data_IF_174977884524
#
_entry.id   IF_174977884524
#
_cell.length_a   1.000
_cell.length_b   1.000
_cell.length_c   1.000
_cell.angle_alpha   90.00
_cell.angle_beta   90.00
_cell.angle_gamma   90.00
#
_symmetry.space_group_name_H-M   'P 1'
#
loop_
_entity.id
_entity.type
_entity.pdbx_description
1 polymer ?
#
# COMPACT_ATOMS: atom_id res chain seq x y z
N UNK A 1 19.89 24.48 -0.45
CA UNK A 1 18.96 23.75 -0.99
C UNK A 1 19.17 22.71 -1.82
N UNK A 2 19.63 21.27 -1.62
CA UNK A 2 19.81 20.38 -2.69
C UNK A 2 18.45 20.17 -3.19
N UNK A 3 17.72 19.89 -4.44
CA UNK A 3 17.08 19.39 -5.21
C UNK A 3 16.48 18.22 -4.50
N UNK A 4 15.42 17.48 -4.21
CA UNK A 4 14.97 16.14 -3.82
C UNK A 4 15.20 15.68 -5.40
N UNK A 5 15.70 14.59 -5.75
CA UNK A 5 15.62 13.71 -7.33
C UNK A 5 14.44 12.92 -7.49
N UNK A 6 14.08 13.26 -8.61
CA UNK A 6 12.62 12.73 -9.57
C UNK A 6 12.75 11.17 -8.91
N UNK A 7 11.83 10.60 -8.26
CA UNK A 7 11.25 9.13 -8.11
C UNK A 7 12.21 8.18 -8.91
N UNK A 8 11.77 8.36 -10.64
CA UNK A 8 12.49 7.75 -11.18
C UNK A 8 13.74 7.49 -11.43
N UNK A 9 14.70 8.83 -11.02
CA UNK A 9 15.90 8.98 -10.49
C UNK A 9 16.22 7.73 -9.20
N UNK A 10 15.78 7.98 -8.33
CA UNK A 10 15.57 6.96 -7.40
C UNK A 10 15.38 5.46 -7.55
N UNK A 11 14.35 5.31 -8.78
CA UNK A 11 14.06 3.77 -9.35
C UNK A 11 15.20 3.13 -9.72
N UNK A 12 15.71 4.34 -10.84
CA UNK A 12 17.02 3.61 -11.15
C UNK A 12 18.21 3.87 -10.70
N UNK A 13 18.72 4.25 -9.15
CA UNK A 13 20.24 3.74 -9.05
C UNK A 13 20.59 2.50 -8.63
N UNK A 14 21.75 2.24 -8.86
CA UNK A 14 22.18 1.11 -8.83
C UNK A 14 22.15 0.21 -7.43
N UNK A 15 21.65 0.87 -6.08
CA UNK A 15 21.38 0.26 -5.18
C UNK A 15 20.14 1.39 -4.76
N UNK A 16 18.98 0.80 -4.42
CA UNK A 16 17.93 1.72 -3.88
C UNK A 16 18.11 2.02 -2.63
N UNK A 17 17.96 3.71 -2.44
CA UNK A 17 17.67 4.36 -0.99
C UNK A 17 15.79 4.33 -0.95
N UNK A 18 15.43 3.43 -0.34
CA UNK A 18 14.20 3.13 0.37
C UNK A 18 13.85 4.44 1.24
N UNK A 19 14.31 4.94 1.87
CA UNK A 19 14.06 6.12 2.73
C UNK A 19 14.32 7.37 1.77
N UNK A 20 14.93 7.49 0.76
CA UNK A 20 14.39 8.51 -0.10
C UNK A 20 13.42 8.44 -0.99
N UNK A 21 13.18 6.98 -1.54
CA UNK A 21 11.96 6.47 -1.86
C UNK A 21 10.60 7.23 -1.09
N UNK A 22 10.92 6.23 0.11
CA UNK A 22 9.77 6.90 0.93
C UNK A 22 8.82 8.29 0.95
N UNK A 23 10.87 9.28 1.30
CA UNK A 23 10.68 10.78 1.51
C UNK A 23 10.07 11.67 0.07
N UNK A 24 10.07 10.71 -1.21
CA UNK A 24 9.85 11.25 -2.09
C UNK A 24 7.97 10.75 -2.61
N UNK A 25 7.54 10.12 -2.01
CA UNK A 25 6.33 9.71 -2.22
C UNK A 25 5.73 10.08 -0.82
N UNK A 26 5.96 10.59 0.32
CA UNK A 26 5.31 11.14 1.04
C UNK A 26 4.93 12.91 0.94
N UNK A 27 6.20 13.58 0.30
CA UNK A 27 5.92 14.68 -0.19
C UNK A 27 5.20 14.91 -1.20
N UNK A 28 4.73 13.69 -1.98
CA UNK A 28 3.74 13.97 -3.01
C UNK A 28 2.31 13.96 -2.04
N UNK A 29 1.76 15.12 -3.06
CA UNK A 29 0.49 15.56 -2.82
C UNK A 29 -0.77 13.93 -3.20
N UNK A 30 -1.94 13.70 -2.76
CA UNK A 30 -2.73 12.28 -3.44
C UNK A 30 -2.62 11.29 -4.60
N UNK A 31 -3.01 12.78 -5.35
CA UNK A 31 -2.83 12.26 -6.90
C UNK A 31 -1.80 12.20 -7.51
N UNK A 32 -0.79 13.06 -7.00
CA UNK A 32 0.63 12.91 -8.21
C UNK A 32 0.98 11.40 -7.48
N UNK A 33 0.81 11.42 -5.91
CA UNK A 33 1.54 9.90 -5.61
C UNK A 33 0.76 8.72 -5.80
N UNK A 34 -0.56 8.97 -6.49
CA UNK A 34 -1.24 7.82 -7.27
C UNK A 34 -0.60 7.55 -8.58
N UNK A 35 -0.41 8.34 -9.09
CA UNK A 35 0.49 8.52 -10.30
C UNK A 35 1.75 7.94 -10.12
N UNK A 36 1.91 8.25 -9.65
CA UNK A 36 3.79 7.83 -9.32
C UNK A 36 3.57 6.12 -9.06
N UNK A 37 3.01 5.83 -7.95
CA UNK A 37 2.55 4.25 -8.03
C UNK A 37 2.17 3.62 -9.08
N UNK A 38 1.43 4.44 -9.81
CA UNK A 38 1.06 3.55 -11.63
C UNK A 38 1.78 3.25 -12.09
N UNK A 39 2.87 4.37 -12.37
CA UNK A 39 4.13 4.26 -13.20
C UNK A 39 5.52 3.37 -13.03
N UNK A 40 5.37 3.07 -11.96
CA UNK A 40 6.16 2.20 -11.28
C UNK A 40 5.84 0.54 -12.04
N UNK A 41 7.24 0.18 -13.06
CA UNK A 41 7.11 -0.94 -13.90
C UNK A 41 7.74 -2.06 -13.40
N UNK A 42 7.12 -3.21 -13.82
CA UNK A 42 7.22 -4.21 -12.96
C UNK A 42 9.19 -4.51 -12.65
N UNK A 43 10.05 -4.22 -13.18
CA UNK A 43 11.35 -4.16 -12.74
C UNK A 43 11.11 -3.41 -11.87
N UNK A 44 11.00 -2.50 -11.74
CA UNK A 44 11.26 -1.39 -10.17
C UNK A 44 10.41 -2.09 -9.42
N UNK A 45 9.40 -2.72 -9.60
CA UNK A 45 8.47 -3.54 -8.40
C UNK A 45 9.33 -4.59 -8.11
N UNK A 46 10.03 -5.62 -8.86
CA UNK A 46 10.60 -6.64 -8.01
C UNK A 46 12.01 -5.86 -7.53
N UNK A 47 12.53 -4.95 -8.18
CA UNK A 47 13.86 -4.48 -7.35
C UNK A 47 13.51 -3.79 -6.08
N UNK A 48 11.93 -3.17 -6.05
CA UNK A 48 11.76 -2.96 -4.62
C UNK A 48 11.50 -3.76 -3.72
N UNK A 49 10.83 -4.45 -4.02
CA UNK A 49 10.60 -6.36 -3.05
C UNK A 49 11.85 -6.75 -2.92
N UNK A 50 12.90 -6.79 -3.66
CA UNK A 50 14.11 -7.66 -2.70
C UNK A 50 14.77 -6.75 -1.83
N UNK A 51 14.44 -5.03 -2.50
CA UNK A 51 15.37 -4.21 -1.34
C UNK A 51 14.88 -4.01 -0.17
N UNK A 52 13.55 -4.19 -0.02
CA UNK A 52 12.49 -4.45 1.11
C UNK A 52 12.83 -5.46 1.91
N UNK A 53 13.28 -6.34 1.50
CA UNK A 53 13.67 -7.47 2.71
C UNK A 53 14.06 -6.91 3.90
N UNK A 54 13.23 -7.49 5.36
CA UNK A 54 14.13 -7.72 6.29
C UNK A 54 13.24 -5.99 6.88
N UNK A 55 12.24 -4.67 6.29
CA UNK A 55 11.43 -4.30 6.46
C UNK A 55 9.97 -4.63 6.54
N UNK A 56 9.50 -4.32 7.56
CA UNK A 56 7.95 -4.74 7.88
C UNK A 56 7.13 -3.76 7.84
N UNK A 57 5.66 -4.13 7.30
CA UNK A 57 4.58 -3.13 7.66
C UNK A 57 3.23 -3.33 9.02
N UNK A 58 3.06 -2.28 10.00
CA UNK A 58 2.84 -1.91 10.46
C UNK A 58 0.96 -1.93 10.62
N UNK A 59 0.07 -1.96 11.34
CA UNK A 59 -1.24 -1.46 11.23
C UNK A 59 -1.55 0.05 11.04
N UNK A 60 -0.39 0.76 11.84
CA UNK A 60 -0.50 2.40 11.44
C UNK A 60 0.09 2.46 10.30
N UNK A 61 1.10 1.77 9.47
CA UNK A 61 1.19 2.14 8.54
C UNK A 61 0.24 1.80 7.11
N UNK A 62 -0.63 1.16 7.49
CA UNK A 62 -2.14 0.72 6.82
C UNK A 62 -2.58 1.64 7.03
N UNK A 63 -3.84 2.00 8.74
CA UNK A 63 -4.60 3.07 8.52
C UNK A 63 -3.88 3.68 10.10
N UNK A 64 -3.61 5.08 10.02
CA UNK A 64 -2.83 5.82 11.26
C UNK A 64 -3.58 6.12 12.18
N UNK A 65 -2.82 5.80 13.56
CA UNK A 65 -3.72 5.88 15.01
C UNK A 65 -4.68 6.84 15.15
N UNK A 66 -4.52 8.11 14.50
CA UNK A 66 -5.50 8.97 14.65
C UNK A 66 -6.52 8.99 13.92
N UNK A 67 -6.77 8.23 12.31
CA UNK A 67 -7.82 8.06 12.00
C UNK A 67 -9.08 7.00 13.37
N UNK A 68 -10.16 7.88 12.63
CA UNK A 68 -11.61 7.45 13.67
C UNK A 68 -11.91 5.80 13.09
N UNK A 69 -12.52 4.79 14.33
CA UNK A 69 -12.93 3.49 14.17
C UNK A 69 -14.14 3.77 12.38
N UNK A 70 -14.38 3.27 11.60
CA UNK A 70 -14.73 2.91 10.40
C UNK A 70 -14.36 4.45 9.39
N UNK A 71 -13.50 4.79 9.44
CA UNK A 71 -13.18 5.95 8.61
C UNK A 71 -12.54 5.25 7.69
N UNK A 72 -12.58 5.07 6.34
CA UNK A 72 -12.22 4.84 5.49
C UNK A 72 -10.65 5.44 4.93
N UNK A 73 -9.66 4.86 5.01
CA UNK A 73 -8.42 4.98 4.22
C UNK A 73 -7.77 4.33 3.17
N UNK A 74 -8.00 5.18 1.67
CA UNK A 74 -7.55 4.76 0.58
C UNK A 74 -6.77 4.20 0.44
N UNK A 75 -6.07 3.42 0.07
CA UNK A 75 -4.51 2.59 -0.89
C UNK A 75 -4.97 2.42 -2.56
N UNK A 76 -4.55 3.32 -3.14
CA UNK A 76 -4.42 3.51 -4.52
C UNK A 76 -3.01 2.85 -4.97
N UNK A 77 -3.02 1.81 -5.88
CA UNK A 77 -1.71 0.63 -5.70
C UNK A 77 -1.90 0.17 -7.06
N UNK A 78 -0.57 -0.52 -7.40
CA UNK A 78 -0.79 -1.48 -8.75
C UNK A 78 0.40 -2.17 -8.12
N UNK A 79 -0.33 -3.62 -9.19
CA UNK A 79 0.03 -5.11 -8.61
C UNK A 79 0.48 -5.47 -9.99
N UNK A 80 1.70 -6.40 -10.08
CA UNK A 80 2.00 -6.96 -10.84
C UNK A 80 1.44 -7.97 -12.11
N UNK A 81 0.12 -8.15 -12.20
CA UNK A 81 -0.53 -8.34 -13.15
C UNK A 81 -1.34 -7.96 -14.34
N UNK A 82 -0.96 -8.52 -15.23
CA UNK A 82 -1.07 -8.47 -16.69
C UNK A 82 -2.51 -7.50 -17.03
N UNK A 83 -3.36 -7.89 -16.33
CA UNK A 83 -4.60 -7.04 -16.24
C UNK A 83 -5.16 -6.71 -14.94
N UNK A 84 -6.00 -5.63 -14.70
CA UNK A 84 -6.58 -5.26 -14.08
C UNK A 84 -5.19 -4.76 -12.76
N UNK A 85 -4.24 -3.98 -13.31
CA UNK A 85 -2.71 -3.75 -12.63
C UNK A 85 -2.89 -2.86 -11.75
N UNK A 86 -4.08 -1.92 -11.45
CA UNK A 86 -4.16 -1.16 -10.34
C UNK A 86 -5.33 -1.44 -9.85
N UNK A 87 -5.15 -0.69 -8.39
CA UNK A 87 -6.18 -1.38 -7.63
C UNK A 87 -6.74 -0.13 -6.32
N UNK A 88 -7.55 -0.08 -5.50
CA UNK A 88 -7.92 0.58 -4.72
C UNK A 88 -8.37 -0.42 -3.64
N UNK A 89 -7.51 -0.33 -2.59
CA UNK A 89 -7.97 -1.23 -1.19
C UNK A 89 -8.82 -0.23 -0.21
N UNK A 90 -9.50 -0.16 0.47
CA UNK A 90 -9.93 0.83 1.64
C UNK A 90 -9.89 -0.10 2.77
N UNK A 91 -9.46 0.60 3.81
CA UNK A 91 -9.06 0.16 4.85
C UNK A 91 -9.85 1.03 6.32
N UNK A 92 -10.49 0.36 7.23
CA UNK A 92 -10.59 1.25 7.89
C UNK A 92 -10.02 0.40 9.88
N UNK A 93 -10.21 1.28 10.66
CA UNK A 93 -10.13 0.71 12.11
C UNK A 93 -11.07 -0.23 12.65
N UNK A 94 -11.24 -1.43 13.19
CA UNK A 94 -12.53 -2.11 13.95
C UNK A 94 -12.22 -1.51 15.63
N UNK A 95 -13.51 -0.81 16.03
CA UNK A 95 -13.80 0.31 17.04
C UNK A 95 -13.62 -1.37 18.30
N UNK A 96 -12.72 -0.86 19.94
CA UNK A 96 -12.50 -2.31 20.19
C UNK A 96 -11.59 -2.64 19.96
N UNK A 97 -10.91 -3.00 18.77
CA UNK A 97 -9.67 -3.91 18.30
C UNK A 97 -8.77 -3.39 17.29
N UNK A 98 -7.59 -3.08 18.14
CA UNK A 98 -6.37 -2.14 17.52
C UNK A 98 -5.28 -2.72 16.27
N UNK A 99 -5.63 -4.00 16.52
CA UNK A 99 -4.94 -5.38 16.04
C UNK A 99 -5.52 -5.88 14.55
N UNK A 100 -6.68 -5.38 14.34
CA UNK A 100 -7.69 -5.69 13.43
C UNK A 100 -8.09 -4.18 12.45
N UNK A 101 -7.82 -4.58 11.13
CA UNK A 101 -8.56 -3.75 10.29
C UNK A 101 -9.16 -4.67 9.36
N UNK A 102 -10.69 -3.50 9.40
CA UNK A 102 -11.83 -4.52 8.18
C UNK A 102 -11.28 -3.38 6.48
N UNK A 103 -11.55 -3.95 5.64
CA UNK A 103 -11.34 -3.63 4.62
C UNK A 103 -12.30 -4.13 3.31
N UNK A 104 -11.83 -3.59 1.72
CA UNK A 104 -12.53 -4.30 0.70
C UNK A 104 -11.72 -3.68 -0.66
N UNK A 105 -12.33 -4.06 -1.38
CA UNK A 105 -11.37 -3.60 -2.58
C UNK A 105 -12.58 -2.64 -3.62
N UNK A 106 -12.03 -1.38 -4.19
CA UNK A 106 -13.19 -0.95 -4.70
C UNK A 106 -12.45 -0.34 -6.11
N UNK A 107 -13.49 -0.03 -7.29
CA UNK A 107 -13.05 -0.17 -8.56
C UNK A 107 -14.28 -0.49 -9.15
N UNK A 108 -14.44 -0.31 -10.58
CA UNK A 108 -15.16 -0.51 -11.87
C UNK A 108 -15.94 -1.97 -11.92
N UNK A 109 -15.07 -2.61 -11.88
CA UNK A 109 -15.75 -4.12 -11.41
C UNK A 109 -16.96 -4.39 -10.09
N UNK A 110 -16.68 -3.67 -9.29
CA UNK A 110 -17.48 -3.78 -7.76
C UNK A 110 -18.53 -3.99 -8.15
N UNK A 111 -19.21 -3.49 -8.95
CA UNK A 111 -20.88 -4.03 -8.90
C UNK A 111 -21.08 -5.35 -9.49
N UNK A 112 -20.19 -5.73 -10.45
CA UNK A 112 -20.08 -7.33 -11.09
C UNK A 112 -19.87 -8.76 -10.19
N UNK A 113 -18.56 -8.10 -9.30
CA UNK A 113 -17.89 -9.14 -8.36
C UNK A 113 -17.95 -8.80 -7.19
N UNK A 114 -18.82 -7.72 -6.80
CA UNK A 114 -19.21 -7.40 -5.37
C UNK A 114 -17.59 -6.84 -5.40
N UNK A 115 -17.24 -6.12 -3.26
CA UNK A 115 -16.08 -5.52 -2.78
C UNK A 115 -15.26 -6.48 -2.58
N UNK A 116 -15.62 -8.01 -2.24
CA UNK A 116 -14.48 -9.05 -1.70
C UNK A 116 -14.15 -8.57 -0.37
N UNK A 117 -14.79 -8.43 0.61
CA UNK A 117 -14.18 -8.34 1.94
C UNK A 117 -13.13 -8.62 2.24
N UNK A 118 -12.38 -8.16 3.36
CA UNK A 118 -11.47 -8.58 4.17
C UNK A 118 -11.41 -8.54 5.25
N UNK A 119 -10.08 -9.16 6.16
CA UNK A 119 -9.78 -8.44 7.43
C UNK A 119 -7.89 -8.29 7.20
N UNK A 120 -7.50 -7.56 7.73
CA UNK A 120 -6.10 -6.84 7.51
C UNK A 120 -5.82 -7.42 9.43
N UNK A 121 -5.02 -7.99 9.59
CA UNK A 121 -3.83 -7.99 10.87
C UNK A 121 -2.83 -8.70 10.71
N UNK A 122 -1.87 -8.60 11.87
CA UNK A 122 -0.40 -8.97 12.08
C UNK A 122 -0.55 -10.98 12.06
N UNK A 123 -0.04 -11.10 10.95
CA UNK A 123 -0.44 -12.26 10.99
C UNK A 123 1.14 -12.90 11.55
N UNK A 124 0.79 -13.85 12.58
CA UNK A 124 1.84 -14.12 13.89
C UNK A 124 3.03 -15.22 13.59
N UNK A 125 2.67 -16.19 12.20
CA UNK A 125 3.86 -16.63 11.89
C UNK A 125 5.06 -15.76 11.46
N UNK A 126 4.83 -14.57 10.22
CA UNK A 126 5.19 -14.19 9.67
C UNK A 126 5.76 -12.39 10.35
N UNK A 127 4.89 -12.44 11.15
CA UNK A 127 4.93 -11.08 11.86
C UNK A 127 5.11 -9.81 11.27
N UNK A 128 4.10 -9.87 9.95
CA UNK A 128 3.56 -8.88 9.47
C UNK A 128 2.62 -8.58 8.83
N UNK A 129 1.87 -7.35 8.77
CA UNK A 129 -0.01 -7.50 8.17
C UNK A 129 -0.66 -8.31 7.12
N UNK A 130 -1.19 -9.13 6.91
CA UNK A 130 -1.38 -9.70 6.42
C UNK A 130 -3.31 -9.58 5.82
N UNK A 131 -3.70 -9.49 4.51
CA UNK A 131 -4.96 -9.42 4.32
C UNK A 131 -5.75 -11.00 4.23
N UNK A 132 -6.48 -11.16 5.17
CA UNK A 132 -7.08 -12.45 4.60
C UNK A 132 -8.48 -12.65 4.49
N UNK A 133 -8.63 -12.65 3.40
CA UNK A 133 -10.29 -13.01 2.53
C UNK A 133 -10.88 -14.10 2.74
N UNK A 134 -10.52 -15.30 3.78
CA UNK A 134 -11.39 -15.95 4.34
C UNK A 134 -11.98 -15.70 5.72
N UNK A 135 -11.89 -14.77 6.18
CA UNK A 135 -12.68 -14.05 7.37
C UNK A 135 -13.18 -12.47 6.90
N UNK A 136 -14.25 -12.86 7.16
CA UNK A 136 -15.82 -11.54 7.10
C UNK A 136 -16.37 -11.02 8.41
#
# INVERSE_FOLDING_TARGET
MSATPPLSGLLTADALDLDAIAAALDAAGPEERARLIRGIGGRAQARLWEAAKGRSTSIADVVPEGVAPATEVRHLGKNSLPLFSHFEKRFCRVEGDPGTLYGFNEGSTRPLIGPGYFIAGVDAQRGEVAINYLRV
#
